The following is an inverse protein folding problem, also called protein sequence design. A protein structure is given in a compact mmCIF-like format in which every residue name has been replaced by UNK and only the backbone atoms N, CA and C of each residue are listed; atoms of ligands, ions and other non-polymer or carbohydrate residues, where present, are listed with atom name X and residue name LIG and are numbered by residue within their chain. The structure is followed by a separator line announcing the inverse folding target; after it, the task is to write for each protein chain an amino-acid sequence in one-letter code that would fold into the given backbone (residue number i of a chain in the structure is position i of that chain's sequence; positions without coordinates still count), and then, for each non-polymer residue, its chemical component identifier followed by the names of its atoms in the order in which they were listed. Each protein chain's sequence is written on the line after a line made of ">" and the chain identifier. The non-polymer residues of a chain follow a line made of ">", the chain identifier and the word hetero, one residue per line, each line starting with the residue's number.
data_IF_720613897072
#
_entry.id   IF_720613897072
#
_cell.length_a   1.000
_cell.length_b   1.000
_cell.length_c   1.000
_cell.angle_alpha   90.00
_cell.angle_beta   90.00
_cell.angle_gamma   90.00
#
_symmetry.space_group_name_H-M   'P 1'
#
loop_
_entity.id
_entity.type
_entity.pdbx_description
1 polymer ?
#
# COMPACT_ATOMS: atom_id res chain seq x y z
N UNK A 1 -52.74 2.36 0.29
CA UNK A 1 -51.94 2.76 -0.75
C UNK A 1 -50.68 3.90 -0.56
N UNK A 2 -49.48 3.44 -0.08
CA UNK A 2 -48.83 2.67 -0.75
C UNK A 2 -47.29 2.82 0.39
N UNK A 3 -46.30 1.70 -0.25
CA UNK A 3 -45.54 1.10 0.95
C UNK A 3 -44.17 2.05 0.95
N UNK A 4 -44.03 1.87 1.70
CA UNK A 4 -42.87 2.82 2.18
C UNK A 4 -41.63 1.64 1.67
N UNK A 5 -40.93 1.67 0.28
CA UNK A 5 -39.65 0.28 -0.13
C UNK A 5 -38.92 0.90 0.94
N UNK A 6 -38.13 0.01 2.20
CA UNK A 6 -36.87 0.11 2.51
C UNK A 6 -36.02 -0.19 1.73
N UNK A 7 -35.12 0.96 0.73
CA UNK A 7 -34.07 0.69 0.34
C UNK A 7 -33.04 0.58 1.15
N UNK A 8 -32.26 -0.34 1.41
CA UNK A 8 -31.03 -0.93 2.12
C UNK A 8 -29.91 -0.88 1.19
N UNK A 9 -28.56 0.36 1.26
CA UNK A 9 -27.74 0.11 0.88
C UNK A 9 -26.78 -0.85 1.00
N UNK A 10 -26.49 -2.06 -0.03
CA UNK A 10 -25.41 -3.61 0.46
C UNK A 10 -23.80 -2.71 0.80
N UNK A 11 -23.16 -3.28 1.71
CA UNK A 11 -22.18 -2.87 1.78
C UNK A 11 -21.42 -3.24 0.91
N UNK A 12 -20.55 -2.30 0.30
CA UNK A 12 -19.90 -2.63 -1.12
C UNK A 12 -18.87 -3.39 -0.72
N UNK A 13 -18.41 -4.85 -1.36
CA UNK A 13 -18.07 -5.65 -1.51
C UNK A 13 -16.38 -5.24 -1.90
N UNK A 14 -15.48 -5.17 -1.47
CA UNK A 14 -14.18 -4.65 -1.86
C UNK A 14 -13.64 -5.47 -3.22
N UNK A 15 -13.32 -4.72 -4.26
CA UNK A 15 -13.37 -4.79 -5.83
C UNK A 15 -11.44 -5.05 -5.25
N UNK A 16 -10.89 -6.61 -4.45
CA UNK A 16 -9.50 -7.07 -4.32
C UNK A 16 -9.45 -7.73 -5.67
N UNK A 17 -8.41 -6.84 -6.28
CA UNK A 17 -7.85 -7.38 -7.73
C UNK A 17 -6.70 -8.58 -7.03
N UNK A 18 -6.35 -8.92 -7.65
CA UNK A 18 -5.53 -10.34 -7.66
C UNK A 18 -4.16 -9.89 -8.04
N UNK A 19 -4.93 -9.37 -9.48
CA UNK A 19 -3.82 -8.72 -10.16
C UNK A 19 -3.98 -7.73 -11.19
N UNK A 20 -3.61 -6.68 -10.87
CA UNK A 20 -4.33 -5.46 -12.08
C UNK A 20 -3.44 -5.33 -12.94
N UNK A 21 -3.71 -4.92 -14.22
CA UNK A 21 -3.35 -4.38 -15.43
C UNK A 21 -2.19 -3.77 -15.50
N UNK A 22 -2.16 -3.08 -14.31
CA UNK A 22 -1.49 -1.84 -13.93
C UNK A 22 -0.12 -2.25 -13.32
N UNK A 23 -0.22 -4.15 -12.68
CA UNK A 23 0.74 -4.97 -11.75
C UNK A 23 1.69 -5.62 -13.00
N UNK A 24 0.95 -6.12 -13.96
CA UNK A 24 1.42 -6.71 -15.11
C UNK A 24 2.13 -5.45 -15.87
N UNK A 25 1.89 -4.78 -16.14
CA UNK A 25 2.90 -3.51 -16.53
C UNK A 25 3.63 -3.12 -15.73
N UNK A 26 3.60 -3.13 -14.99
CA UNK A 26 4.83 -2.72 -13.81
C UNK A 26 5.67 -3.78 -13.85
N UNK A 27 5.28 -5.27 -13.39
CA UNK A 27 6.30 -5.79 -13.70
C UNK A 27 7.01 -6.01 -15.12
N UNK A 28 6.03 -6.25 -16.41
CA UNK A 28 6.62 -6.08 -17.74
C UNK A 28 8.16 -4.68 -17.47
N UNK A 29 7.65 -3.91 -17.40
CA UNK A 29 8.03 -2.39 -17.27
C UNK A 29 9.41 -2.60 -16.51
N UNK A 30 9.52 -3.26 -15.54
CA UNK A 30 10.99 -3.84 -14.75
C UNK A 30 11.54 -4.83 -15.09
N UNK A 31 11.16 -5.91 -15.65
CA UNK A 31 11.80 -7.04 -16.47
C UNK A 31 12.67 -6.19 -17.54
N UNK A 32 11.82 -5.53 -18.59
CA UNK A 32 12.29 -4.94 -19.76
C UNK A 32 13.43 -4.08 -19.28
N UNK A 33 13.14 -3.48 -18.13
CA UNK A 33 14.52 -1.99 -18.01
C UNK A 33 15.90 -2.99 -17.25
N UNK A 34 15.58 -3.85 -16.14
CA UNK A 34 16.62 -4.51 -15.22
C UNK A 34 16.89 -5.59 -16.33
N UNK A 35 16.53 -6.18 -17.34
CA UNK A 35 17.14 -7.51 -18.18
C UNK A 35 17.14 -6.95 -19.67
N UNK A 36 17.47 -5.76 -19.46
CA UNK A 36 17.42 -5.16 -21.27
C UNK A 36 18.54 -5.93 -21.67
N UNK A 37 19.46 -6.37 -21.62
CA UNK A 37 20.38 -7.10 -22.16
C UNK A 37 20.23 -8.38 -22.36
N UNK A 38 19.15 -8.92 -21.59
CA UNK A 38 18.31 -10.12 -22.69
C UNK A 38 17.66 -10.56 -24.05
N UNK A 39 17.60 -11.68 -24.25
CA UNK A 39 16.53 -12.06 -25.41
C UNK A 39 14.98 -11.50 -25.45
N UNK A 40 14.09 -11.06 -25.40
CA UNK A 40 12.64 -10.68 -25.88
C UNK A 40 11.76 -12.15 -25.13
N UNK A 41 12.62 -13.50 -25.32
CA UNK A 41 11.61 -14.66 -25.30
C UNK A 41 11.65 -14.60 -23.78
N UNK A 42 13.01 -14.81 -23.30
CA UNK A 42 13.42 -14.93 -21.74
C UNK A 42 13.17 -13.53 -20.69
N UNK A 43 12.92 -12.37 -21.31
CA UNK A 43 12.02 -11.45 -20.67
C UNK A 43 10.75 -12.12 -20.49
N UNK A 44 10.14 -12.88 -21.28
CA UNK A 44 8.51 -12.77 -21.39
C UNK A 44 8.50 -13.96 -20.25
N UNK A 45 9.65 -14.74 -20.23
CA UNK A 45 9.37 -16.18 -19.19
C UNK A 45 9.94 -15.67 -17.89
N UNK A 46 10.50 -15.08 -17.88
CA UNK A 46 10.72 -14.00 -16.25
C UNK A 46 9.23 -13.43 -15.87
N UNK A 47 8.37 -12.74 -16.99
CA UNK A 47 7.57 -11.84 -16.64
C UNK A 47 6.50 -12.66 -16.33
N UNK A 48 6.14 -13.83 -16.77
CA UNK A 48 5.36 -15.17 -17.15
C UNK A 48 5.73 -15.60 -15.40
N UNK A 49 6.44 -15.97 -14.93
CA UNK A 49 7.17 -16.72 -13.84
C UNK A 49 7.08 -15.38 -12.65
N UNK A 50 6.99 -14.47 -12.62
CA UNK A 50 6.88 -13.10 -11.99
C UNK A 50 4.83 -13.37 -11.89
N UNK A 51 4.20 -12.97 -12.55
CA UNK A 51 2.44 -13.10 -12.87
C UNK A 51 2.15 -14.29 -11.98
N UNK A 52 2.71 -15.88 -12.54
CA UNK A 52 2.64 -16.66 -12.03
C UNK A 52 2.86 -16.60 -10.23
N UNK A 53 3.69 -16.38 -9.69
CA UNK A 53 4.26 -16.29 -8.24
C UNK A 53 2.95 -15.63 -7.62
N UNK A 54 2.68 -14.24 -8.37
CA UNK A 54 1.76 -13.65 -7.66
C UNK A 54 0.45 -14.05 -7.40
N UNK A 55 -0.32 -14.60 -8.47
CA UNK A 55 -1.44 -15.44 -8.51
C UNK A 55 -1.13 -16.53 -7.76
N UNK A 56 -0.35 -17.25 -7.38
CA UNK A 56 0.33 -18.35 -6.62
C UNK A 56 -0.07 -18.30 -5.55
N UNK A 57 -0.08 -17.13 -4.91
CA UNK A 57 0.23 -16.43 -3.31
C UNK A 57 -0.92 -15.96 -2.78
N UNK A 58 -1.95 -15.82 -3.66
CA UNK A 58 -3.50 -15.20 -3.65
C UNK A 58 -4.12 -16.71 -3.39
N UNK A 59 -3.77 -18.12 -3.83
CA UNK A 59 -4.68 -19.08 -4.56
C UNK A 59 -5.05 -19.27 -3.14
N UNK A 60 -6.20 -20.16 -2.62
CA UNK A 60 -6.34 -21.06 -1.14
C UNK A 60 -4.64 -21.87 -1.11
N UNK A 61 -5.00 -22.61 -0.01
CA UNK A 61 -3.74 -23.40 0.74
C UNK A 61 -4.32 -25.13 0.12
N UNK A 62 -4.01 -24.78 -1.36
CA UNK A 62 -3.93 -26.07 -1.88
C UNK A 62 -2.48 -26.82 -1.59
N UNK A 63 -2.62 -28.05 -1.96
CA UNK A 63 -1.14 -28.71 -2.55
C UNK A 63 -0.74 -28.41 -3.77
N UNK A 64 0.76 -28.33 -3.82
CA UNK A 64 1.13 -27.66 -4.90
C UNK A 64 1.05 -27.59 -6.07
N UNK A 65 0.47 -29.29 -6.51
CA UNK A 65 0.12 -29.61 -7.72
C UNK A 65 -1.14 -28.55 -8.24
N UNK A 66 -2.75 -28.61 -7.77
CA UNK A 66 -3.66 -27.82 -7.53
C UNK A 66 -3.02 -26.73 -8.00
N UNK A 67 -2.57 -25.85 -6.75
CA UNK A 67 -2.12 -24.50 -6.89
C UNK A 67 -1.05 -24.13 -8.58
N UNK A 68 -0.63 -25.17 -9.09
CA UNK A 68 0.49 -24.64 -10.36
C UNK A 68 -0.59 -25.43 -11.55
N UNK A 69 -1.89 -25.96 -11.33
CA UNK A 69 -2.78 -25.95 -12.57
C UNK A 69 -3.32 -25.23 -12.73
N UNK A 70 -4.73 -24.37 -11.21
CA UNK A 70 -5.30 -23.22 -11.27
C UNK A 70 -4.18 -22.19 -11.86
N UNK A 71 -3.00 -21.67 -11.77
CA UNK A 71 -2.38 -20.39 -11.91
C UNK A 71 -1.90 -20.45 -13.23
N UNK A 72 -1.64 -21.81 -14.37
CA UNK A 72 -1.69 -22.41 -15.61
C UNK A 72 -2.80 -21.53 -15.79
N UNK A 73 -4.01 -21.95 -15.68
CA UNK A 73 -5.44 -21.62 -16.10
C UNK A 73 -5.97 -20.44 -16.33
N UNK A 74 -5.52 -20.34 -14.81
CA UNK A 74 -5.60 -18.46 -14.84
C UNK A 74 -4.83 -17.45 -15.91
N UNK A 75 -3.33 -17.86 -16.11
CA UNK A 75 -2.87 -17.26 -16.82
C UNK A 75 -3.17 -17.25 -18.27
N UNK A 76 -3.36 -18.49 -18.60
CA UNK A 76 -4.32 -19.01 -20.04
C UNK A 76 -5.48 -18.00 -20.90
N UNK A 77 -6.55 -18.44 -19.92
CA UNK A 77 -8.16 -17.66 -19.84
C UNK A 77 -8.09 -16.55 -19.66
N UNK A 78 -7.49 -15.59 -18.18
CA UNK A 78 -7.57 -14.22 -17.96
C UNK A 78 -6.94 -13.31 -18.61
N UNK A 79 -5.40 -13.66 -18.43
CA UNK A 79 -4.06 -12.81 -18.83
C UNK A 79 -3.99 -12.93 -20.60
N UNK A 80 -3.93 -14.09 -20.99
CA UNK A 80 -3.84 -14.22 -22.42
C UNK A 80 -4.48 -13.90 -22.86
N UNK A 81 -5.87 -14.80 -23.17
CA UNK A 81 -6.98 -14.98 -23.97
C UNK A 81 -8.23 -13.77 -23.74
N UNK A 82 -8.15 -13.16 -23.02
CA UNK A 82 -8.99 -12.29 -22.61
C UNK A 82 -8.27 -10.69 -22.27
N UNK A 83 -7.11 -10.83 -21.71
CA UNK A 83 -6.13 -9.98 -21.56
C UNK A 83 -6.77 -8.71 -20.36
N UNK A 84 -7.34 -9.61 -19.69
CA UNK A 84 -7.92 -8.89 -18.28
C UNK A 84 -7.41 -9.35 -16.86
N UNK A 85 -7.58 -8.03 -16.07
CA UNK A 85 -6.75 -8.41 -14.76
C UNK A 85 -7.54 -9.65 -13.75
N UNK A 86 -6.52 -10.51 -13.17
CA UNK A 86 -7.42 -11.31 -12.49
C UNK A 86 -7.49 -10.98 -11.24
N UNK A 87 -8.93 -11.15 -10.76
CA UNK A 87 -9.60 -10.62 -9.75
C UNK A 87 -9.50 -12.18 -8.81
N UNK A 88 -10.05 -11.79 -7.46
CA UNK A 88 -10.40 -12.87 -6.60
C UNK A 88 -12.04 -13.71 -7.28
N UNK A 89 -13.06 -13.59 -8.35
CA UNK A 89 -13.65 -14.18 -8.78
C UNK A 89 -13.33 -15.17 -9.87
N UNK A 90 -12.31 -14.66 -10.71
CA UNK A 90 -11.76 -15.65 -11.45
C UNK A 90 -11.22 -16.86 -10.74
N UNK A 91 -10.53 -16.61 -9.67
CA UNK A 91 -10.06 -17.86 -8.78
C UNK A 91 -11.25 -18.76 -7.98
N UNK A 92 -12.16 -18.03 -7.80
CA UNK A 92 -13.84 -18.68 -7.58
C UNK A 92 -13.52 -19.51 -8.72
N UNK A 93 -14.14 -19.16 -9.65
CA UNK A 93 -14.59 -19.40 -10.91
C UNK A 93 -13.89 -20.85 -11.06
N UNK A 94 -12.36 -21.06 -11.38
CA UNK A 94 -11.38 -21.75 -11.52
C UNK A 94 -11.51 -23.31 -10.50
N UNK A 95 -11.96 -22.70 -9.53
CA UNK A 95 -12.00 -23.46 -8.32
C UNK A 95 -13.39 -24.34 -8.31
N UNK A 96 -14.53 -23.91 -8.59
CA UNK A 96 -15.73 -24.31 -9.56
C UNK A 96 -15.98 -25.40 -10.40
N UNK A 97 -14.86 -24.87 -11.13
CA UNK A 97 -14.64 -26.09 -12.41
C UNK A 97 -13.71 -27.43 -12.03
N UNK A 98 -13.39 -27.36 -10.70
CA UNK A 98 -12.15 -28.58 -9.96
C UNK A 98 -13.50 -29.14 -9.49
N UNK A 99 -12.84 -30.53 -9.25
CA UNK A 99 -13.48 -31.75 -8.30
C UNK A 99 -13.41 -30.99 -7.01
N UNK A 100 -13.96 -29.31 -6.33
CA UNK A 100 -13.74 -29.45 -4.90
C UNK A 100 -14.35 -30.13 -3.77
N UNK A 101 -15.59 -30.92 -4.30
CA UNK A 101 -16.05 -31.58 -3.44
C UNK A 101 -14.77 -32.90 -3.14
N UNK A 102 -13.46 -33.46 -3.55
CA UNK A 102 -12.37 -33.75 -3.05
C UNK A 102 -11.72 -33.53 -1.87
N UNK A 103 -11.38 -34.34 -0.96
CA UNK A 103 -11.13 -34.33 0.56
C UNK A 103 -10.18 -33.01 0.58
N UNK A 104 -8.90 -32.80 -0.07
CA UNK A 104 -7.83 -31.73 -0.15
C UNK A 104 -8.16 -30.47 -0.57
N UNK A 105 -9.14 -30.59 -1.52
CA UNK A 105 -9.93 -29.06 -1.90
C UNK A 105 -10.64 -28.64 -0.95
N UNK A 106 -11.51 -29.37 -0.50
CA UNK A 106 -12.82 -28.87 -0.16
C UNK A 106 -12.53 -28.07 1.49
N UNK A 107 -11.10 -28.72 2.28
CA UNK A 107 -11.05 -27.50 4.01
C UNK A 107 -10.54 -26.27 3.11
N UNK A 108 -9.30 -26.25 2.24
CA UNK A 108 -8.48 -25.00 2.11
C UNK A 108 -9.60 -23.87 0.87
N UNK A 109 -10.39 -24.68 0.37
CA UNK A 109 -11.48 -24.11 -0.44
C UNK A 109 -12.04 -22.98 0.34
N UNK A 110 -13.06 -24.25 1.32
CA UNK A 110 -13.94 -23.68 2.14
C UNK A 110 -13.21 -22.38 3.11
N UNK A 111 -12.28 -22.80 3.41
CA UNK A 111 -11.42 -21.29 4.64
C UNK A 111 -11.42 -20.35 4.12
N UNK A 112 -10.76 -20.46 2.36
CA UNK A 112 -10.29 -19.28 1.49
C UNK A 112 -11.81 -18.04 1.89
N UNK A 113 -12.93 -19.04 1.03
CA UNK A 113 -13.98 -18.47 0.78
C UNK A 113 -14.95 -17.60 2.00
N UNK A 114 -14.79 -18.40 3.09
CA UNK A 114 -15.43 -18.21 4.54
C UNK A 114 -14.30 -16.75 4.63
N UNK A 115 -12.92 -17.01 4.58
CA UNK A 115 -12.11 -15.17 4.84
C UNK A 115 -12.52 -14.30 3.97
N UNK A 116 -12.97 -14.87 2.55
CA UNK A 116 -13.16 -13.54 1.49
C UNK A 116 -14.58 -13.04 2.25
N UNK A 117 -15.95 -13.62 2.39
CA UNK A 117 -16.68 -12.92 2.55
C UNK A 117 -17.11 -12.90 4.15
N UNK A 118 -16.01 -13.41 5.09
CA UNK A 118 -16.10 -12.42 6.37
C UNK A 118 -17.78 -13.27 6.93
N UNK A 119 -17.67 -14.60 7.20
CA UNK A 119 -19.01 -15.65 7.65
C UNK A 119 -17.94 -16.87 7.91
N UNK A 120 -18.76 -17.07 9.06
CA UNK A 120 -18.53 -18.57 9.34
C UNK A 120 -19.53 -19.85 9.16
N UNK A 121 -19.09 -20.58 8.27
CA UNK A 121 -20.32 -21.69 7.73
C UNK A 121 -19.63 -23.39 8.23
N UNK A 122 -20.52 -24.20 8.46
CA UNK A 122 -20.21 -25.51 8.58
C UNK A 122 -20.26 -25.71 7.03
N UNK A 123 -19.81 -27.14 7.33
CA UNK A 123 -19.41 -27.94 5.63
C UNK A 123 -20.53 -28.12 5.01
N UNK A 124 -21.61 -28.88 5.51
CA UNK A 124 -23.03 -29.14 4.79
C UNK A 124 -23.79 -27.38 4.13
N UNK A 125 -23.10 -26.60 5.04
CA UNK A 125 -23.98 -25.20 4.85
C UNK A 125 -22.91 -24.87 3.30
N UNK A 126 -21.90 -24.81 3.54
CA UNK A 126 -20.63 -24.28 2.24
C UNK A 126 -21.13 -25.17 0.95
N UNK A 127 -21.60 -26.59 1.07
CA UNK A 127 -21.60 -27.18 -0.11
C UNK A 127 -22.86 -26.95 -0.42
N UNK A 128 -23.72 -27.13 0.19
CA UNK A 128 -25.34 -26.55 -0.63
C UNK A 128 -24.73 -24.81 -0.91
N UNK A 129 -24.51 -24.12 -0.64
CA UNK A 129 -24.45 -22.67 -1.46
C UNK A 129 -23.48 -22.68 -2.46
N UNK A 130 -22.44 -23.45 -2.56
CA UNK A 130 -21.25 -23.65 -3.45
C UNK A 130 -22.12 -24.75 -4.51
N UNK A 131 -22.79 -25.63 -4.80
CA UNK A 131 -23.59 -26.19 -4.90
C UNK A 131 -24.66 -25.67 -6.48
N UNK A 132 -25.55 -24.74 -5.12
CA UNK A 132 -26.36 -23.86 -5.83
C UNK A 132 -25.95 -22.66 -6.80
N UNK A 133 -25.13 -22.14 -6.29
CA UNK A 133 -24.11 -21.28 -7.47
C UNK A 133 -23.83 -22.27 -8.48
N UNK A 134 -22.81 -23.49 -8.50
CA UNK A 134 -22.36 -24.06 -9.52
C UNK A 134 -23.55 -24.70 -10.45
N UNK A 135 -24.66 -24.61 -10.25
CA UNK A 135 -25.46 -24.73 -10.96
C UNK A 135 -26.34 -23.38 -11.55
N UNK A 136 -26.56 -22.51 -11.20
CA UNK A 136 -26.57 -21.18 -11.75
C UNK A 136 -25.84 -21.27 -12.44
N UNK A 137 -24.60 -21.22 -12.57
CA UNK A 137 -23.12 -20.80 -13.67
C UNK A 137 -23.65 -21.57 -15.06
N UNK A 138 -23.65 -22.94 -14.77
CA UNK A 138 -24.37 -23.83 -15.75
C UNK A 138 -25.34 -23.27 -16.99
N UNK A 139 -26.19 -22.49 -16.15
CA UNK A 139 -27.40 -22.08 -17.29
C UNK A 139 -27.37 -20.69 -17.77
N UNK A 140 -26.67 -19.64 -17.31
CA UNK A 140 -26.30 -18.32 -17.65
C UNK A 140 -25.22 -18.25 -18.90
N UNK A 141 -24.95 -18.54 -19.53
CA UNK A 141 -24.35 -18.11 -20.61
C UNK A 141 -23.70 -16.54 -20.55
N UNK A 142 -23.19 -16.49 -19.89
CA UNK A 142 -22.42 -14.80 -20.51
C UNK A 142 -22.96 -13.41 -19.69
N UNK A 143 -23.68 -13.60 -17.85
CA UNK A 143 -23.69 -12.76 -17.22
C UNK A 143 -22.43 -12.14 -16.33
N UNK A 144 -22.58 -10.84 -16.45
CA UNK A 144 -21.36 -10.11 -15.89
C UNK A 144 -21.25 -10.38 -14.40
N UNK A 145 -20.00 -11.17 -14.25
CA UNK A 145 -19.32 -11.34 -13.06
C UNK A 145 -18.80 -10.70 -11.76
N UNK A 146 -19.20 -9.36 -11.80
CA UNK A 146 -19.25 -8.43 -10.91
C UNK A 146 -19.88 -8.83 -9.54
N UNK A 147 -20.89 -10.04 -9.92
CA UNK A 147 -22.23 -10.69 -8.93
C UNK A 147 -21.63 -11.57 -8.10
N UNK A 148 -20.64 -12.12 -8.87
CA UNK A 148 -19.93 -13.80 -8.06
C UNK A 148 -20.21 -13.74 -6.48
N UNK A 149 -19.75 -12.56 -5.69
CA UNK A 149 -19.61 -12.66 -4.31
C UNK A 149 -20.05 -12.40 -3.67
N UNK A 150 -21.54 -11.36 -3.68
CA UNK A 150 -22.61 -10.85 -3.41
C UNK A 150 -23.21 -12.08 -3.20
N UNK A 151 -23.57 -12.79 -4.07
CA UNK A 151 -24.61 -14.33 -4.42
C UNK A 151 -24.17 -14.85 -3.64
N UNK A 152 -22.86 -15.54 -3.55
CA UNK A 152 -22.12 -16.51 -2.86
C UNK A 152 -22.56 -16.14 -1.47
N UNK A 153 -22.69 -15.07 -0.56
CA UNK A 153 -22.25 -14.43 0.55
C UNK A 153 -23.67 -14.91 0.85
N UNK A 154 -25.06 -14.36 -0.21
CA UNK A 154 -26.23 -14.37 -0.04
C UNK A 154 -27.18 -15.73 0.32
N UNK A 155 -26.18 -16.69 -0.51
CA UNK A 155 -26.89 -17.98 -0.37
C UNK A 155 -25.85 -18.59 0.85
N UNK A 156 -24.52 -18.25 1.46
CA UNK A 156 -24.30 -18.82 2.59
C UNK A 156 -25.35 -18.41 3.90
N UNK A 157 -25.57 -16.72 3.82
CA UNK A 157 -26.28 -16.39 4.98
C UNK A 157 -27.63 -17.39 4.54
N UNK A 158 -28.33 -17.52 3.67
CA UNK A 158 -29.59 -18.33 3.62
C UNK A 158 -29.06 -20.08 3.70
N UNK A 159 -28.10 -20.35 4.02
CA UNK A 159 -27.79 -21.43 4.25
C UNK A 159 -27.54 -22.07 5.64
N UNK A 160 -27.99 -20.87 6.60
CA UNK A 160 -27.42 -20.71 7.69
C UNK A 160 -25.88 -20.36 8.48
N UNK A 161 -25.08 -19.64 7.59
CA UNK A 161 -23.70 -18.84 7.74
C UNK A 161 -24.07 -17.70 8.67
N UNK A 162 -22.85 -17.55 9.64
CA UNK A 162 -23.21 -16.74 10.54
C UNK A 162 -21.92 -15.42 10.74
N UNK A 163 -22.00 -14.39 10.40
CA UNK A 163 -21.17 -13.15 10.75
C UNK A 163 -20.05 -13.50 11.25
N UNK A 164 -18.97 -13.61 11.01
CA UNK A 164 -17.80 -13.26 11.89
C UNK A 164 -17.62 -12.40 12.86
N UNK A 165 -18.15 -12.09 14.15
CA UNK A 165 -17.64 -11.43 14.47
C UNK A 165 -16.81 -10.54 14.50
N UNK A 166 -17.08 -9.27 13.92
CA UNK A 166 -15.97 -8.16 14.31
C UNK A 166 -15.83 -8.19 15.62
N UNK A 167 -14.02 -8.28 15.92
CA UNK A 167 -13.73 -8.30 17.43
C UNK A 167 -14.42 -7.06 18.36
N UNK A 168 -15.70 -6.54 19.10
CA UNK A 168 -16.32 -6.07 20.12
C UNK A 168 -16.48 -6.99 20.63
N UNK A 169 -16.25 -6.55 22.64
CA UNK A 169 -16.80 -7.34 23.54
C UNK A 169 -15.62 -8.52 23.96
N UNK A 170 -14.66 -7.95 24.96
CA UNK A 170 -15.17 -8.04 26.45
C UNK A 170 -15.52 -9.41 26.98
N UNK A 171 -15.23 -10.73 27.03
CA UNK A 171 -16.55 -11.63 27.65
C UNK A 171 -16.96 -11.00 28.58
N UNK A 172 -17.98 -11.44 29.09
CA UNK A 172 -19.07 -11.21 29.88
C UNK A 172 -19.19 -12.76 30.14
N UNK A 173 -18.65 -12.48 31.44
CA UNK A 173 -18.70 -13.77 32.17
C UNK A 173 -19.82 -14.44 32.84
N UNK A 174 -20.69 -15.36 33.14
CA UNK A 174 -21.68 -15.70 33.48
C UNK A 174 -22.09 -14.87 34.54
N UNK A 175 -23.49 -14.92 35.32
CA UNK A 175 -23.80 -14.82 36.19
C UNK A 175 -23.86 -16.39 37.05
N UNK A 176 -23.64 -16.38 38.48
CA UNK A 176 -24.08 -17.40 39.49
C UNK A 176 -23.62 -17.06 40.83
N UNK A 177 -24.16 -17.21 41.59
CA UNK A 177 -24.35 -16.62 42.81
C UNK A 177 -22.59 -16.68 43.67
N UNK A 178 -22.57 -15.66 44.59
CA UNK A 178 -22.59 -16.23 46.08
C UNK A 178 -22.73 -14.87 46.97
N UNK A 179 -23.23 -15.00 48.07
CA UNK A 179 -23.42 -13.52 49.32
C UNK A 179 -22.40 -14.01 50.24
N UNK A 180 -21.77 -13.15 50.58
CA UNK A 180 -20.61 -12.77 51.77
C UNK A 180 -20.86 -11.34 51.89
N UNK A 181 -21.64 -10.47 53.14
CA UNK A 181 -21.75 -9.33 53.69
C UNK A 181 -20.66 -8.93 54.47
N UNK A 182 -20.29 -7.75 54.52
CA UNK A 182 -19.17 -7.15 55.26
C UNK A 182 -19.31 -5.61 55.60
N UNK A 183 -19.48 -5.26 56.63
CA UNK A 183 -20.23 -4.00 57.29
C UNK A 183 -19.45 -2.90 57.28
N UNK A 184 -20.12 -1.58 56.99
CA UNK A 184 -19.47 -0.72 57.70
C UNK A 184 -18.98 0.03 56.67
N UNK A 185 -19.41 1.21 56.54
CA UNK A 185 -19.29 3.00 56.56
C UNK A 185 -20.36 3.41 55.56
N UNK A 186 -21.61 4.23 56.55
CA UNK A 186 -21.93 5.51 56.41
C UNK A 186 -21.12 6.44 55.21
N UNK A 187 -21.85 7.25 54.24
CA UNK A 187 -22.01 8.68 54.33
C UNK A 187 -22.40 9.35 52.83
N UNK A 188 -23.98 9.66 52.47
CA UNK A 188 -24.03 10.36 51.69
C UNK A 188 -24.27 11.29 52.05
N UNK A 189 -24.23 12.59 51.24
CA UNK A 189 -25.01 13.46 51.05
C UNK A 189 -25.15 13.69 49.76
N UNK A 190 -26.38 14.79 48.82
CA UNK A 190 -26.54 14.89 47.65
C UNK A 190 -26.69 15.47 47.06
N UNK A 191 -26.98 15.83 46.06
CA UNK A 191 -27.28 16.77 44.85
C UNK A 191 -26.30 17.52 43.71
N UNK A 192 -26.27 16.83 42.39
CA UNK A 192 -25.89 18.37 41.56
C UNK A 192 -26.61 17.24 40.37
N UNK A 193 -28.09 17.60 40.13
CA UNK A 193 -28.34 17.34 39.00
C UNK A 193 -27.49 18.54 37.64
N UNK A 194 -27.21 17.91 36.94
CA UNK A 194 -26.31 19.33 36.13
C UNK A 194 -27.09 18.63 34.59
N UNK A 195 -28.20 19.24 34.38
CA UNK A 195 -28.93 19.32 33.05
C UNK A 195 -27.19 20.44 31.76
N UNK A 196 -26.81 19.39 30.98
CA UNK A 196 -25.86 19.38 29.77
C UNK A 196 -26.72 19.65 29.00
N UNK A 197 -27.41 20.98 28.23
CA UNK A 197 -27.75 21.09 27.05
C UNK A 197 -26.86 20.73 25.84
N UNK A 198 -27.33 19.94 24.54
CA UNK A 198 -26.42 19.81 23.62
C UNK A 198 -26.18 21.35 22.87
N UNK A 199 -24.95 21.46 22.91
CA UNK A 199 -24.06 23.17 22.56
C UNK A 199 -24.56 22.50 21.32
N UNK A 200 -24.94 23.33 20.09
CA UNK A 200 -25.22 23.72 18.93
C UNK A 200 -24.53 23.85 17.87
N UNK A 201 -23.14 23.58 18.93
CA UNK A 201 -21.73 23.69 17.67
C UNK A 201 -21.37 22.45 17.08
N UNK A 202 -21.49 21.44 17.40
CA UNK A 202 -21.39 19.95 16.70
C UNK A 202 -22.14 19.90 15.38
N UNK A 203 -23.07 20.40 14.97
CA UNK A 203 -23.02 20.45 13.66
C UNK A 203 -22.42 21.10 12.25
N UNK A 204 -21.87 22.45 13.42
CA UNK A 204 -21.10 22.88 12.46
C UNK A 204 -19.51 22.76 12.40
N UNK A 205 -19.17 22.27 12.86
CA UNK A 205 -18.13 21.55 12.98
C UNK A 205 -17.90 19.98 11.79
N UNK A 206 -19.00 18.91 12.20
CA UNK A 206 -19.18 17.80 11.22
C UNK A 206 -19.60 18.85 9.86
N UNK A 207 -20.19 19.96 9.65
CA UNK A 207 -20.28 20.41 8.83
C UNK A 207 -18.40 20.68 7.69
N UNK A 208 -17.84 21.60 8.73
CA UNK A 208 -16.56 21.85 8.22
C UNK A 208 -15.81 20.45 8.44
N UNK A 209 -16.02 19.66 8.92
CA UNK A 209 -14.86 18.50 8.22
C UNK A 209 -15.60 17.73 7.09
N UNK A 210 -16.66 17.72 6.79
CA UNK A 210 -17.49 17.32 5.69
C UNK A 210 -16.86 18.11 4.19
N UNK A 211 -16.62 19.79 4.27
CA UNK A 211 -16.44 20.09 3.58
C UNK A 211 -14.86 20.30 3.33
N UNK A 212 -13.93 20.04 4.16
CA UNK A 212 -12.49 19.30 3.87
C UNK A 212 -12.89 18.32 3.39
N UNK A 213 -12.97 17.07 3.81
CA UNK A 213 -13.60 15.94 3.15
C UNK A 213 -13.29 15.49 1.47
N UNK A 214 -14.36 16.80 1.44
CA UNK A 214 -14.69 16.57 0.07
C UNK A 214 -14.18 17.75 -0.95
N UNK A 215 -13.25 18.88 -0.31
CA UNK A 215 -12.16 19.58 -0.87
C UNK A 215 -11.03 18.89 -1.13
N UNK A 216 -10.91 17.86 -0.16
CA UNK A 216 -9.73 16.56 -0.01
C UNK A 216 -9.95 15.51 -1.33
N UNK A 217 -11.20 14.70 -1.39
CA UNK A 217 -11.20 14.21 -2.46
C UNK A 217 -11.33 14.25 -3.86
N UNK A 218 -11.94 15.67 -4.16
CA UNK A 218 -11.84 16.61 -5.17
C UNK A 218 -10.05 17.28 -5.62
N UNK A 219 -8.97 17.29 -4.87
CA UNK A 219 -7.63 17.32 -4.93
C UNK A 219 -6.90 16.10 -5.25
N UNK A 220 -7.54 15.15 -4.41
CA UNK A 220 -6.73 13.80 -4.91
C UNK A 220 -7.58 13.22 -6.49
N UNK A 221 -8.50 13.43 -6.53
CA UNK A 221 -9.21 12.97 -8.16
C UNK A 221 -8.94 13.61 -8.86
N UNK A 222 -8.20 15.09 -9.10
CA UNK A 222 -7.16 16.06 -9.88
C UNK A 222 -5.81 15.60 -10.30
N UNK A 223 -5.39 14.94 -8.95
CA UNK A 223 -3.71 14.89 -8.59
C UNK A 223 -3.47 13.33 -9.88
N UNK A 224 -4.71 12.52 -9.72
CA UNK A 224 -4.70 11.71 -10.75
C UNK A 224 -5.01 11.64 -12.01
N UNK A 225 -4.75 13.14 -12.53
CA UNK A 225 -5.36 13.18 -13.63
C UNK A 225 -3.77 13.65 -14.31
N UNK A 226 -3.42 13.80 -13.79
CA UNK A 226 -1.63 14.26 -14.36
C UNK A 226 -0.44 13.35 -14.46
N UNK A 227 -0.12 13.42 -16.21
CA UNK A 227 0.24 12.34 -16.26
C UNK A 227 1.53 12.20 -16.16
N UNK A 228 2.29 10.95 -15.26
CA UNK A 228 3.77 10.75 -15.15
C UNK A 228 4.55 9.50 -15.73
N UNK A 229 5.11 10.64 -16.50
CA UNK A 229 6.23 10.01 -17.32
C UNK A 229 7.40 9.75 -16.31
N UNK A 230 7.66 8.24 -16.15
CA UNK A 230 8.75 7.51 -16.64
C UNK A 230 9.75 6.24 -16.23
N UNK A 231 10.75 5.95 -16.89
CA UNK A 231 11.03 4.49 -16.62
C UNK A 231 12.74 4.48 -15.87
N UNK A 232 12.82 3.11 -15.07
CA UNK A 232 14.19 3.16 -15.49
C UNK A 232 15.30 2.38 -16.29
N UNK A 233 16.40 2.26 -16.14
CA UNK A 233 17.16 1.75 -17.43
C UNK A 233 18.79 0.98 -16.42
N UNK A 234 19.24 -0.19 -17.47
CA UNK A 234 20.37 -0.96 -16.96
C UNK A 234 21.88 0.12 -16.82
N UNK A 235 23.13 -0.33 -15.94
CA UNK A 235 24.06 0.22 -15.82
C UNK A 235 24.74 0.57 -16.94
N UNK A 236 25.30 1.97 -17.32
CA UNK A 236 26.32 2.73 -18.60
C UNK A 236 27.28 2.85 -17.72
N UNK A 237 28.59 2.46 -18.80
CA UNK A 237 29.88 3.55 -19.04
C UNK A 237 29.58 4.76 -19.30
N UNK A 238 29.47 5.47 -18.52
CA UNK A 238 29.34 7.50 -18.57
C UNK A 238 30.11 7.25 -19.90
N UNK A 239 29.77 7.15 -21.16
CA UNK A 239 29.70 7.83 -22.17
C UNK A 239 29.57 9.61 -21.55
N UNK A 240 30.21 10.62 -21.70
CA UNK A 240 30.32 11.76 -20.82
C UNK A 240 28.76 12.77 -21.69
N UNK A 241 27.65 12.41 -21.13
CA UNK A 241 26.20 12.77 -21.48
C UNK A 241 26.74 14.35 -20.97
N UNK A 242 26.71 15.15 -21.68
CA UNK A 242 26.23 16.69 -22.01
C UNK A 242 25.50 16.90 -20.83
N UNK A 243 25.75 18.11 -19.49
CA UNK A 243 25.45 18.84 -18.44
C UNK A 243 23.95 19.05 -19.06
N UNK A 244 23.17 18.65 -17.95
CA UNK A 244 21.59 18.76 -17.78
C UNK A 244 21.17 20.32 -18.32
N UNK A 245 20.65 20.70 -19.15
CA UNK A 245 19.94 21.82 -19.28
C UNK A 245 18.96 22.42 -18.05
N UNK A 246 19.22 23.16 -17.38
CA UNK A 246 18.47 23.53 -15.89
C UNK A 246 16.81 23.33 -15.97
N UNK A 247 16.97 21.76 -14.70
CA UNK A 247 16.06 21.04 -14.28
C UNK A 247 14.82 22.10 -13.88
N UNK A 248 13.86 21.89 -15.15
CA UNK A 248 12.72 22.29 -14.78
C UNK A 248 11.85 22.31 -13.58
N UNK A 249 11.59 23.15 -12.47
CA UNK A 249 11.09 22.89 -11.60
C UNK A 249 11.60 22.87 -10.14
N UNK A 250 12.93 22.46 -10.48
CA UNK A 250 13.99 22.09 -9.06
C UNK A 250 14.76 23.37 -9.23
N UNK A 251 14.33 24.36 -7.78
CA UNK A 251 14.53 25.70 -7.54
C UNK A 251 16.52 25.35 -7.02
N UNK A 252 16.91 26.68 -7.62
CA UNK A 252 18.63 26.49 -7.35
C UNK A 252 18.83 26.15 -6.39
N UNK A 253 18.42 26.71 -4.78
CA UNK A 253 18.90 25.74 -3.51
C UNK A 253 18.51 25.14 -3.11
N UNK A 254 17.85 24.07 -4.16
CA UNK A 254 17.70 22.37 -4.04
C UNK A 254 18.27 21.62 -5.41
N UNK A 255 19.15 22.26 -6.15
CA UNK A 255 20.07 21.69 -6.74
C UNK A 255 21.25 21.04 -6.55
N UNK A 256 21.91 20.67 -7.17
CA UNK A 256 23.30 20.00 -6.71
C UNK A 256 24.10 21.24 -6.12
N UNK A 257 24.83 20.85 -5.02
CA UNK A 257 26.12 21.74 -4.49
C UNK A 257 26.87 20.97 -3.96
N UNK A 258 28.06 20.96 -4.06
CA UNK A 258 29.46 20.33 -3.07
C UNK A 258 29.05 20.67 -1.93
N UNK A 259 28.91 19.31 -0.73
CA UNK A 259 28.71 19.72 0.62
C UNK A 259 29.83 19.33 1.20
N UNK A 260 30.47 19.65 2.66
CA UNK A 260 31.15 19.37 3.20
C UNK A 260 31.13 17.39 3.52
N UNK A 261 31.30 17.08 3.01
CA UNK A 261 31.35 15.52 3.13
C UNK A 261 31.84 14.83 4.99
N UNK A 262 32.86 15.99 5.56
CA UNK A 262 33.07 15.02 6.38
C UNK A 262 32.11 15.76 7.69
N UNK A 263 31.80 16.77 7.31
CA UNK A 263 30.70 17.53 8.76
C UNK A 263 29.52 17.17 8.67
N UNK A 264 28.99 16.32 7.19
CA UNK A 264 27.66 15.70 7.00
C UNK A 264 28.04 14.20 7.51
N UNK A 265 29.00 13.56 7.61
CA UNK A 265 29.55 12.44 8.61
C UNK A 265 29.41 12.74 10.31
N UNK A 266 29.92 13.66 10.09
CA UNK A 266 30.11 13.91 11.61
C UNK A 266 28.66 13.97 12.35
N UNK A 267 27.82 14.89 11.40
CA UNK A 267 26.38 14.93 12.33
C UNK A 267 25.45 14.00 12.13
N UNK A 268 25.90 12.76 10.94
CA UNK A 268 24.85 11.66 11.15
C UNK A 268 25.53 10.80 12.28
N UNK A 269 26.70 10.72 12.66
CA UNK A 269 27.52 10.18 13.77
C UNK A 269 26.82 10.60 14.85
N UNK A 270 27.00 11.85 15.28
CA UNK A 270 26.15 12.37 16.46
C UNK A 270 24.80 11.84 16.89
N UNK A 271 24.20 11.64 15.56
CA UNK A 271 23.05 10.75 15.85
C UNK A 271 23.02 8.93 15.92
N UNK A 272 23.99 8.61 15.97
CA UNK A 272 24.00 7.27 15.63
C UNK A 272 23.38 7.00 14.66
N UNK A 273 23.84 7.41 13.22
CA UNK A 273 22.89 6.85 12.16
C UNK A 273 23.88 5.98 11.12
N UNK A 274 23.22 4.98 10.64
CA UNK A 274 24.22 3.88 9.78
C UNK A 274 24.60 4.75 8.31
N UNK A 275 23.73 5.55 8.39
CA UNK A 275 23.97 6.67 6.92
C UNK A 275 26.21 6.91 6.77
N UNK A 276 26.43 6.68 8.13
CA UNK A 276 27.40 8.14 8.19
C UNK A 276 28.61 7.25 7.83
N UNK A 277 28.29 5.95 7.44
CA UNK A 277 28.86 4.85 6.84
C UNK A 277 29.09 4.53 5.48
N UNK A 278 30.36 3.98 5.00
CA UNK A 278 30.00 3.64 3.43
C UNK A 278 29.65 2.22 3.44
N UNK A 279 28.93 2.17 2.18
CA UNK A 279 28.91 2.48 0.90
C UNK A 279 27.36 3.58 1.06
N UNK A 280 27.00 4.25 2.30
CA UNK A 280 25.36 4.61 2.08
C UNK A 280 25.84 5.80 2.09
N UNK A 281 26.77 6.54 2.80
CA UNK A 281 27.29 8.23 2.64
C UNK A 281 27.94 8.58 1.02
N UNK A 282 28.44 7.68 0.77
CA UNK A 282 28.91 8.03 -0.79
C UNK A 282 27.68 7.43 -1.97
N UNK A 283 27.12 6.05 -1.76
CA UNK A 283 26.27 6.53 -2.51
C UNK A 283 25.10 7.25 -2.63
N UNK A 284 24.76 8.06 -1.40
CA UNK A 284 23.68 8.86 -1.98
C UNK A 284 23.99 10.08 -2.51
N UNK A 285 25.40 10.41 -2.28
CA UNK A 285 25.78 11.94 -2.74
C UNK A 285 26.20 11.51 -3.60
N UNK A 286 26.52 10.64 -4.25
CA UNK A 286 27.04 10.31 -5.79
C UNK A 286 25.85 10.17 -6.60
N UNK A 287 24.39 9.45 -6.25
CA UNK A 287 23.17 9.81 -6.83
C UNK A 287 22.75 10.95 -6.68
N UNK A 288 23.02 11.68 -5.80
CA UNK A 288 21.97 13.36 -5.79
C UNK A 288 23.39 14.03 -7.18
N UNK A 289 24.97 13.97 -6.98
CA UNK A 289 25.17 14.73 -8.01
C UNK A 289 25.18 14.16 -9.37
N UNK A 290 24.30 12.88 -10.02
CA UNK A 290 24.09 12.59 -11.05
C UNK A 290 22.83 12.90 -11.37
N UNK A 291 21.78 13.19 -9.92
CA UNK A 291 20.43 13.25 -10.41
C UNK A 291 20.31 15.50 -10.41
N UNK A 292 21.70 15.99 -10.47
CA UNK A 292 21.67 17.29 -10.12
C UNK A 292 20.74 18.13 -8.96
N UNK A 293 20.70 16.95 -7.75
CA UNK A 293 19.92 17.83 -6.29
C UNK A 293 20.43 17.75 -5.00
N UNK A 294 20.64 18.71 -4.17
CA UNK A 294 21.24 18.97 -3.20
C UNK A 294 21.37 17.69 -2.28
N UNK A 295 22.68 17.49 -1.92
CA UNK A 295 22.73 16.32 -1.55
C UNK A 295 21.68 16.13 -0.04
N UNK A 296 22.24 17.30 0.90
CA UNK A 296 20.98 17.27 2.17
C UNK A 296 20.05 16.78 1.74
N UNK A 297 19.26 17.22 0.53
CA UNK A 297 18.12 17.17 0.39
C UNK A 297 17.40 15.57 1.12
N UNK A 298 18.31 14.88 -0.19
CA UNK A 298 18.12 13.48 0.31
C UNK A 298 18.41 13.08 1.79
N UNK A 299 19.56 13.16 2.21
CA UNK A 299 19.47 13.20 3.71
C UNK A 299 18.58 13.84 4.75
N UNK A 300 17.94 14.57 4.23
CA UNK A 300 16.77 15.47 4.98
C UNK A 300 15.40 14.65 4.69
N UNK A 301 15.13 13.61 3.92
CA UNK A 301 14.17 12.71 3.60
C UNK A 301 14.28 11.59 4.33
N UNK A 302 15.81 10.82 4.50
CA UNK A 302 15.75 9.85 5.17
C UNK A 302 15.84 10.07 6.99
N UNK A 303 15.47 10.93 6.93
CA UNK A 303 15.77 11.87 8.69
C UNK A 303 14.48 12.10 8.46
N UNK A 304 13.30 12.39 7.71
CA UNK A 304 11.76 12.65 7.68
C UNK A 304 11.32 10.54 7.97
N UNK A 305 12.04 10.06 6.97
CA UNK A 305 10.90 8.64 6.89
C UNK A 305 11.74 7.71 8.09
N UNK A 306 12.61 7.38 7.94
CA UNK A 306 13.70 6.42 9.16
C UNK A 306 14.52 7.05 10.44
N UNK A 307 14.63 8.48 10.45
CA UNK A 307 14.94 8.94 11.55
C UNK A 307 16.26 9.36 11.34
N UNK A 308 17.19 9.16 10.44
CA UNK A 308 18.26 8.96 9.86
C UNK A 308 18.79 7.38 10.12
N UNK A 309 17.90 6.29 10.14
CA UNK A 309 18.56 4.98 10.44
C UNK A 309 18.94 4.45 11.49
N UNK A 310 18.89 4.52 13.05
CA UNK A 310 19.78 4.13 14.11
C UNK A 310 20.58 3.04 14.24
N UNK A 311 21.58 3.57 14.13
CA UNK A 311 22.63 1.92 13.90
C UNK A 311 22.19 0.64 15.17
N UNK A 312 21.38 1.27 16.45
CA UNK A 312 20.73 0.60 17.20
C UNK A 312 19.53 -0.09 17.12
N UNK A 313 19.13 0.15 15.84
CA UNK A 313 17.48 -0.96 15.55
C UNK A 313 17.99 -2.43 14.67
N UNK A 314 17.27 -3.06 15.18
CA UNK A 314 17.71 -4.47 15.10
C UNK A 314 17.59 -4.60 13.27
N UNK A 315 17.31 -3.64 12.93
CA UNK A 315 16.62 -4.34 10.72
C UNK A 315 17.57 -2.78 10.31
N UNK A 316 18.61 -2.04 11.06
CA UNK A 316 19.12 -0.74 10.06
C UNK A 316 19.79 -1.08 9.12
N UNK A 317 20.60 -2.14 8.87
CA UNK A 317 21.39 -2.65 7.71
C UNK A 317 19.75 -2.64 6.43
N UNK A 318 18.57 -2.90 7.10
CA UNK A 318 18.00 -3.18 6.03
C UNK A 318 17.44 -2.13 5.51
N UNK A 319 17.15 -1.19 6.34
CA UNK A 319 16.27 -0.05 6.74
C UNK A 319 17.31 1.09 5.60
N UNK A 320 18.47 0.85 5.81
CA UNK A 320 19.70 1.47 4.94
C UNK A 320 19.81 1.19 3.67
N UNK A 321 19.02 0.09 3.40
CA UNK A 321 19.09 -0.35 1.83
C UNK A 321 17.78 -0.10 1.27
N UNK A 322 17.27 0.48 1.94
CA UNK A 322 15.70 1.54 1.13
C UNK A 322 15.35 2.68 2.45
N UNK A 323 16.32 3.66 2.90
CA UNK A 323 15.98 4.57 4.27
C UNK A 323 15.57 5.47 3.63
N UNK A 324 14.57 5.67 2.31
CA UNK A 324 13.47 6.75 1.41
C UNK A 324 12.33 6.11 1.45
N UNK A 325 11.67 5.15 2.12
CA UNK A 325 10.09 4.39 1.79
C UNK A 325 10.22 3.98 0.67
N UNK A 326 10.95 4.52 -0.50
CA UNK A 326 10.45 4.16 -1.79
C UNK A 326 9.83 2.58 -1.87
N UNK A 327 8.81 2.95 -2.75
CA UNK A 327 7.76 1.67 -3.04
C UNK A 327 7.22 1.20 -1.92
N UNK A 328 6.49 1.67 -0.91
CA UNK A 328 5.84 1.81 0.14
C UNK A 328 6.51 1.51 1.28
N UNK A 329 7.73 0.18 1.47
CA UNK A 329 8.26 0.07 2.72
C UNK A 329 9.66 -0.48 2.43
N UNK A 330 10.62 -0.09 2.80
CA UNK A 330 11.55 -1.03 3.32
C UNK A 330 11.13 -2.47 3.53
N UNK A 331 10.21 -3.19 3.98
CA UNK A 331 9.86 -4.19 4.77
C UNK A 331 8.49 -5.50 3.33
N UNK A 332 8.48 -3.87 2.23
CA UNK A 332 7.94 -4.70 1.49
C UNK A 332 8.59 -4.13 0.00
N UNK A 333 9.66 -3.43 -0.25
CA UNK A 333 10.89 -3.05 -1.13
C UNK A 333 11.94 -3.01 -0.52
N UNK A 334 12.86 -4.07 -0.48
CA UNK A 334 14.57 -4.26 0.03
C UNK A 334 14.94 -4.09 -0.94
N UNK A 335 16.58 -3.24 -1.28
CA UNK A 335 17.13 -3.44 -2.27
C UNK A 335 18.73 -3.18 -1.81
N UNK A 336 18.77 -2.25 -2.83
CA UNK A 336 20.63 -1.69 -1.95
C UNK A 336 20.27 0.00 -2.38
N UNK A 337 21.17 0.17 -1.60
CA UNK A 337 21.06 2.26 -1.20
C UNK A 337 21.33 3.03 -2.54
N UNK A 338 21.96 2.60 -3.05
CA UNK A 338 21.90 3.13 -4.70
C UNK A 338 21.19 2.95 -5.45
N UNK A 339 20.35 1.92 -5.37
CA UNK A 339 18.88 1.14 -6.18
C UNK A 339 17.91 2.63 -5.61
N UNK A 340 17.52 2.23 -4.36
CA UNK A 340 16.33 2.79 -3.74
C UNK A 340 16.91 4.66 -3.29
N UNK A 341 18.21 5.55 -3.67
CA UNK A 341 18.55 6.39 -3.84
C UNK A 341 18.23 7.24 -5.07
N UNK A 342 17.96 6.61 -6.14
CA UNK A 342 18.09 6.81 -7.69
C UNK A 342 16.57 6.79 -7.61
N UNK A 343 15.86 5.61 -7.09
CA UNK A 343 14.62 5.74 -7.38
C UNK A 343 13.56 6.95 -6.54
N UNK A 344 14.30 7.54 -5.47
CA UNK A 344 13.65 8.93 -4.68
C UNK A 344 14.45 9.99 -5.98
N UNK A 345 15.59 9.76 -5.93
CA UNK A 345 15.98 11.63 -7.29
C UNK A 345 15.19 11.40 -7.62
N UNK A 346 14.41 9.91 -9.15
CA UNK A 346 13.72 10.27 -10.01
C UNK A 346 12.29 10.52 -10.02
N UNK A 347 11.65 10.23 -8.58
CA UNK A 347 11.02 10.92 -7.94
C UNK A 347 10.39 11.95 -7.62
N UNK A 348 12.04 12.61 -6.91
CA UNK A 348 12.34 14.45 -6.75
C UNK A 348 12.16 14.87 -7.96
N UNK A 349 12.75 14.62 -9.09
CA UNK A 349 13.07 15.56 -10.22
C UNK A 349 11.23 15.31 -10.80
N UNK A 350 10.81 14.05 -11.03
CA UNK A 350 9.62 14.25 -11.49
C UNK A 350 8.39 15.02 -10.85
N UNK A 351 8.52 14.76 -9.70
CA UNK A 351 7.48 15.69 -8.87
C UNK A 351 8.12 17.23 -8.63
N UNK A 352 9.28 17.51 -9.15
CA UNK A 352 9.91 19.02 -9.46
C UNK A 352 9.14 19.66 -10.23
N UNK A 353 8.89 19.26 -11.72
CA UNK A 353 8.27 19.88 -12.61
C UNK A 353 7.25 20.18 -12.77
N UNK A 354 7.04 21.60 -13.73
CA UNK A 354 5.84 22.14 -13.87
C UNK A 354 5.47 22.85 -12.45
N UNK A 355 5.99 23.09 -11.41
CA UNK A 355 6.03 23.88 -10.35
C UNK A 355 5.59 25.38 -10.71
N UNK A 356 4.66 26.01 -9.99
CA UNK A 356 4.54 27.21 -10.32
C UNK A 356 5.33 28.17 -9.92
N UNK A 357 6.17 29.41 -10.36
CA UNK A 357 6.35 30.75 -9.33
C UNK A 357 5.71 30.70 -8.35
N UNK A 358 6.55 30.73 -7.23
CA UNK A 358 6.10 31.27 -5.85
C UNK A 358 5.69 30.28 -4.95
N UNK A 359 5.62 28.65 -5.88
CA UNK A 359 4.69 27.70 -5.14
C UNK A 359 6.48 26.78 -4.05
N UNK A 360 6.51 26.95 -2.86
CA UNK A 360 7.45 26.27 -2.51
C UNK A 360 7.68 24.83 -2.61
N UNK A 361 9.06 24.75 -3.01
CA UNK A 361 9.40 23.17 -3.62
C UNK A 361 8.88 22.03 -2.98
N UNK A 362 9.56 22.05 -1.67
CA UNK A 362 8.86 20.72 -0.45
C UNK A 362 7.48 20.72 -0.27
N UNK A 363 6.78 21.65 -0.22
CA UNK A 363 5.31 21.25 -0.57
C UNK A 363 4.67 20.87 -2.02
N UNK A 364 5.33 21.37 -2.72
CA UNK A 364 5.01 20.94 -4.52
C UNK A 364 5.24 19.49 -4.62
N UNK A 365 6.57 19.28 -3.61
CA UNK A 365 7.00 17.59 -3.93
C UNK A 365 5.98 16.92 -2.90
N UNK A 366 6.05 16.81 -1.80
CA UNK A 366 4.76 16.34 -0.70
C UNK A 366 3.12 16.25 -1.72
N UNK A 367 2.89 16.82 -2.36
CA UNK A 367 1.58 16.34 -3.34
C UNK A 367 1.11 15.16 -3.72
N UNK A 368 2.35 14.31 -3.78
CA UNK A 368 2.60 12.70 -4.19
C UNK A 368 3.71 12.12 -3.78
N UNK A 369 4.60 12.73 -3.42
CA UNK A 369 5.63 11.79 -2.73
C UNK A 369 4.96 11.23 -1.15
N UNK A 370 4.47 11.57 -0.43
CA UNK A 370 4.01 10.97 0.19
C UNK A 370 2.42 11.27 1.21
N UNK A 371 1.58 10.86 1.80
CA UNK A 371 0.60 10.79 2.29
C UNK A 371 0.09 12.28 3.79
N UNK A 372 1.53 12.16 3.90
CA UNK A 372 1.28 13.09 5.30
C UNK A 372 1.21 14.69 4.77
N UNK A 373 0.53 15.35 4.97
CA UNK A 373 0.50 16.73 5.34
C UNK A 373 1.67 17.60 5.37
N UNK A 374 2.23 16.84 6.24
CA UNK A 374 3.35 17.54 7.60
C UNK A 374 4.87 16.96 6.67
N UNK A 375 5.10 16.20 6.21
CA UNK A 375 6.42 15.73 5.58
C UNK A 375 6.97 16.51 4.73
N UNK A 376 6.45 17.45 4.30
CA UNK A 376 7.21 18.66 3.36
C UNK A 376 7.96 19.65 4.84
N UNK A 377 7.06 20.06 5.86
CA UNK A 377 7.62 20.60 6.85
C UNK A 377 8.75 20.14 7.39
N UNK A 378 8.73 18.64 7.66
CA UNK A 378 9.71 17.77 8.64
C UNK A 378 11.03 17.81 7.61
N UNK A 379 10.77 17.26 6.23
CA UNK A 379 12.21 17.31 5.41
C UNK A 379 12.54 19.09 5.54
N UNK A 380 12.08 20.33 5.27
CA UNK A 380 12.23 21.53 5.09
C UNK A 380 13.08 21.38 6.21
N UNK A 381 12.46 21.17 7.49
CA UNK A 381 12.93 22.03 8.98
C UNK A 381 14.28 20.79 9.43
N UNK A 382 14.43 19.43 8.72
CA UNK A 382 15.41 18.75 8.79
C UNK A 382 16.73 19.23 7.40
N UNK A 383 16.12 20.01 6.46
CA UNK A 383 17.19 20.25 5.46
C UNK A 383 17.66 21.51 5.91
N UNK A 384 17.21 22.54 6.47
CA UNK A 384 17.85 23.94 7.10
C UNK A 384 18.85 23.30 8.21
N UNK A 385 17.98 22.57 8.73
CA UNK A 385 19.45 22.05 10.45
C UNK A 385 20.69 21.42 9.68
N UNK A 386 20.74 20.77 8.73
CA UNK A 386 21.29 20.05 7.87
C UNK A 386 22.46 21.13 7.37
N UNK A 387 21.91 22.01 6.29
CA UNK A 387 22.42 23.59 5.73
C UNK A 387 23.12 23.89 6.59
N UNK A 388 22.55 24.25 7.94
CA UNK A 388 23.00 25.50 8.94
C UNK A 388 24.61 24.44 9.56
N UNK A 389 24.27 23.15 9.65
CA UNK A 389 25.54 22.36 10.42
C UNK A 389 26.84 22.29 8.84
N UNK A 390 26.40 21.75 8.10
CA UNK A 390 27.40 21.36 6.71
C UNK A 390 27.84 22.40 5.95
N UNK A 391 26.95 23.45 5.84
CA UNK A 391 27.77 24.64 4.80
C UNK A 391 27.89 25.85 5.47
N UNK A 392 27.68 26.46 7.04
CA UNK A 392 27.86 27.66 7.34
C UNK A 392 29.33 27.92 8.13
N UNK A 393 30.62 27.92 7.83
CA UNK A 393 31.92 27.82 8.54
C UNK A 393 31.77 28.30 10.18
N UNK A 394 31.73 27.45 10.84
CA UNK A 394 32.28 27.89 12.41
C UNK A 394 33.30 28.75 12.52
#
# INVERSE_FOLDING_TARGET
>A
MTQRSDFVMPAEAQDAYVLSPADVRNIRSYVQMKYAAMPQEKKAEIVADAVARIIHRQLPSFEEATKKRITAELIRNVVLEQQRPVRSEHILQVCLKLDWKSSPIMAPFQEWVLSKVQLAADKPCFVAAVEQMHKQEMREEEQTFQQCWPELKLLLEQEGAVPLAADEEAVKLPAQANVIPLPGLSLVPPLAEETGSPSKLRPYLYGFICLLLIAASLFYGWSLTLPSHEKLQPPVTLDKFKQADAQDGLPQELRYTDVDKQRLADYLAKRSSLLAQEPYLSAIIAVSKQFDIHPLLLFAITGQEQGFVPATHKQAEQIANNPFNVFHSWKEYNTNITDSAEIASRTIVRLSKGRPEGVDPFAWINREYAEDPNWSKGVRTIFAALKQEVETPH
#
